data_IF_364239950896
#
_entry.id   IF_364239950896
#
_cell.length_a   1.000
_cell.length_b   1.000
_cell.length_c   1.000
_cell.angle_alpha   90.00
_cell.angle_beta   90.00
_cell.angle_gamma   90.00
#
_symmetry.space_group_name_H-M   'P 1'
#
loop_
_entity.id
_entity.type
_entity.pdbx_description
1 polymer ?
#
# COMPACT_ATOMS: atom_id res chain seq x y z
N UNK A 1 -17.83 -50.27 -40.02
CA UNK A 1 -17.27 -52.09 -40.44
C UNK A 1 -16.87 -52.21 -38.98
N UNK A 2 -17.46 -53.40 -38.29
CA UNK A 2 -16.98 -54.52 -37.00
C UNK A 2 -15.68 -55.21 -36.61
N UNK A 3 -15.21 -54.55 -35.34
CA UNK A 3 -14.71 -55.89 -34.74
C UNK A 3 -14.14 -55.50 -33.57
N UNK A 4 -15.40 -56.32 -32.80
CA UNK A 4 -15.22 -56.25 -31.04
C UNK A 4 -14.61 -57.68 -30.82
N UNK A 5 -13.66 -57.50 -29.97
CA UNK A 5 -12.80 -58.71 -29.47
C UNK A 5 -12.84 -59.01 -28.20
N UNK A 6 -13.53 -59.64 -27.71
CA UNK A 6 -13.80 -60.32 -26.03
C UNK A 6 -12.39 -61.16 -25.74
N UNK A 7 -12.23 -60.92 -25.25
CA UNK A 7 -11.37 -61.94 -24.37
C UNK A 7 -11.60 -62.01 -22.55
N UNK A 8 -12.04 -63.29 -22.34
CA UNK A 8 -12.01 -63.53 -21.21
C UNK A 8 -11.22 -63.61 -19.61
N UNK A 9 -11.34 -63.42 -19.08
CA UNK A 9 -10.37 -63.20 -17.55
C UNK A 9 -10.41 -64.65 -16.97
N UNK A 10 -9.50 -65.10 -16.16
CA UNK A 10 -9.85 -66.58 -15.70
C UNK A 10 -9.69 -65.52 -14.31
N UNK A 11 -10.22 -65.85 -12.93
CA UNK A 11 -10.51 -65.75 -11.97
C UNK A 11 -9.49 -66.83 -11.13
N UNK A 12 -8.08 -66.36 -10.52
CA UNK A 12 -7.27 -67.31 -9.98
C UNK A 12 -7.61 -66.89 -8.48
N UNK A 13 -8.03 -67.61 -7.64
CA UNK A 13 -8.41 -67.40 -6.23
C UNK A 13 -6.97 -67.57 -5.32
N UNK A 14 -6.62 -66.26 -4.56
CA UNK A 14 -5.60 -66.65 -3.76
C UNK A 14 -5.91 -66.17 -2.44
N UNK A 15 -6.26 -67.32 -2.03
CA UNK A 15 -6.62 -66.97 -0.33
C UNK A 15 -5.66 -66.13 0.55
N UNK A 16 -5.76 -64.70 0.54
CA UNK A 16 -4.94 -64.11 1.68
C UNK A 16 -5.10 -64.39 3.30
N UNK A 17 -4.45 -64.54 3.92
CA UNK A 17 -4.50 -65.01 5.05
C UNK A 17 -3.71 -63.12 5.75
N UNK A 18 -5.05 -62.60 6.35
CA UNK A 18 -4.87 -61.26 7.15
C UNK A 18 -4.73 -61.65 8.46
N UNK A 19 -2.98 -61.52 8.64
CA UNK A 19 -2.14 -61.06 9.91
C UNK A 19 -2.84 -59.69 10.29
N UNK A 20 -3.41 -59.63 11.57
CA UNK A 20 -3.55 -58.14 12.20
C UNK A 20 -1.96 -57.88 12.94
N UNK A 21 -0.94 -57.31 11.92
CA UNK A 21 -0.30 -56.07 12.70
C UNK A 21 -0.87 -54.82 13.34
N UNK A 22 -0.84 -55.30 15.13
CA UNK A 22 -1.76 -54.12 15.96
C UNK A 22 -0.03 -52.84 15.85
N UNK A 23 -0.26 -52.28 15.01
CA UNK A 23 0.89 -51.22 14.95
C UNK A 23 0.58 -49.77 16.01
N UNK A 24 1.30 -50.20 17.48
CA UNK A 24 0.95 -49.40 18.04
C UNK A 24 1.72 -47.44 17.55
N UNK A 25 0.97 -46.87 16.99
CA UNK A 25 1.23 -45.76 16.07
C UNK A 25 1.65 -44.55 17.48
N UNK A 26 2.49 -44.48 17.81
CA UNK A 26 3.07 -43.66 18.87
C UNK A 26 3.12 -42.04 18.33
N UNK A 27 1.91 -41.72 18.05
CA UNK A 27 1.51 -39.93 17.60
C UNK A 27 2.24 -39.17 18.60
N UNK A 28 3.74 -38.96 18.21
CA UNK A 28 4.49 -37.89 18.03
C UNK A 28 3.58 -36.33 18.01
N UNK A 29 3.15 -35.90 19.35
CA UNK A 29 2.35 -34.82 18.94
C UNK A 29 3.68 -34.13 19.24
N UNK A 30 3.85 -33.33 18.25
CA UNK A 30 5.11 -32.02 18.21
C UNK A 30 4.37 -31.04 18.55
N UNK A 31 4.27 -30.71 20.23
CA UNK A 31 3.65 -29.89 20.20
C UNK A 31 4.29 -28.65 19.74
N UNK A 32 4.46 -27.67 18.89
CA UNK A 32 4.47 -26.23 18.56
C UNK A 32 4.54 -25.48 20.08
N UNK A 33 5.58 -24.97 20.57
CA UNK A 33 5.63 -24.09 21.37
C UNK A 33 4.60 -23.09 21.31
N UNK A 34 3.50 -22.05 22.06
CA UNK A 34 2.75 -21.33 22.05
C UNK A 34 3.42 -20.05 21.59
N UNK A 35 3.35 -18.87 20.29
CA UNK A 35 4.19 -18.25 19.96
C UNK A 35 3.78 -17.34 21.25
N UNK A 36 5.04 -17.09 20.91
CA UNK A 36 5.78 -16.02 22.35
C UNK A 36 5.11 -14.61 21.87
N UNK A 37 4.20 -14.28 23.13
CA UNK A 37 3.85 -12.65 22.83
C UNK A 37 5.09 -12.10 23.38
N UNK A 38 5.46 -11.34 22.49
CA UNK A 38 6.61 -10.55 22.28
C UNK A 38 6.09 -9.20 22.91
N UNK A 39 5.12 -8.56 23.08
CA UNK A 39 4.36 -7.69 24.06
C UNK A 39 4.08 -7.84 25.67
N UNK A 40 4.72 -8.68 26.25
CA UNK A 40 4.76 -9.52 27.13
C UNK A 40 5.06 -8.68 28.13
N UNK A 41 4.26 -8.41 29.15
CA UNK A 41 4.98 -7.32 30.40
C UNK A 41 5.98 -5.92 29.90
N UNK A 42 5.35 -5.51 28.46
CA UNK A 42 5.49 -3.84 28.28
C UNK A 42 4.23 -3.22 27.59
N UNK A 43 4.51 -1.98 27.94
CA UNK A 43 3.35 -1.18 28.11
C UNK A 43 4.05 0.06 27.05
N UNK A 44 3.86 -0.46 25.56
CA UNK A 44 4.39 0.85 24.75
C UNK A 44 3.33 1.58 24.22
N UNK A 45 3.66 3.07 24.87
CA UNK A 45 2.63 3.68 24.13
C UNK A 45 3.13 4.75 23.14
N UNK A 46 2.46 5.21 22.36
CA UNK A 46 2.75 6.04 20.77
C UNK A 46 2.24 6.78 21.07
N UNK A 47 2.89 7.95 20.68
CA UNK A 47 2.56 9.69 20.15
C UNK A 47 2.70 9.67 18.49
N UNK A 48 1.24 10.13 17.81
CA UNK A 48 1.42 9.93 16.81
C UNK A 48 0.68 12.08 16.43
N UNK A 49 1.84 13.00 16.26
CA UNK A 49 0.71 13.81 15.82
C UNK A 49 1.22 14.24 14.59
N UNK A 50 0.09 14.84 13.62
CA UNK A 50 -0.66 15.02 12.42
C UNK A 50 0.04 16.67 12.53
N UNK A 51 0.89 17.23 11.37
CA UNK A 51 0.82 18.86 11.42
C UNK A 51 0.90 18.80 9.76
N UNK A 52 -0.09 19.83 9.33
CA UNK A 52 -0.87 20.30 8.36
C UNK A 52 -0.09 21.69 7.72
N UNK A 53 0.96 21.43 6.66
CA UNK A 53 1.82 22.65 6.29
C UNK A 53 0.65 23.43 5.17
N UNK A 54 0.06 22.73 4.72
CA UNK A 54 -0.57 23.25 3.04
C UNK A 54 -1.61 22.12 3.15
N UNK A 55 -2.99 22.73 2.55
CA UNK A 55 -3.96 21.60 2.52
C UNK A 55 -3.87 20.44 1.66
N UNK A 56 -2.79 19.78 1.04
CA UNK A 56 -2.75 18.59 0.74
C UNK A 56 -0.98 18.17 1.28
N UNK A 57 -0.70 18.94 1.57
CA UNK A 57 1.16 18.35 2.46
C UNK A 57 0.69 18.08 3.56
N UNK A 58 1.25 16.98 4.54
CA UNK A 58 1.00 17.26 6.12
C UNK A 58 2.33 15.86 6.26
N UNK A 59 2.89 16.27 8.19
CA UNK A 59 3.79 15.34 8.36
C UNK A 59 3.10 14.85 9.54
N UNK A 60 3.53 13.70 9.88
CA UNK A 60 3.50 12.72 11.27
C UNK A 60 4.57 12.47 11.68
N UNK A 61 4.74 13.09 12.96
CA UNK A 61 6.06 12.96 14.06
C UNK A 61 5.27 11.90 14.84
N UNK A 62 5.93 10.88 14.79
CA UNK A 62 5.73 9.94 15.75
C UNK A 62 7.00 9.55 17.03
N UNK A 63 6.45 9.20 18.12
CA UNK A 63 7.46 8.93 19.13
C UNK A 63 6.96 7.61 19.75
N UNK A 64 7.62 6.77 20.72
CA UNK A 64 6.91 5.74 21.67
C UNK A 64 7.83 5.54 22.56
N UNK A 65 7.39 4.87 23.84
CA UNK A 65 7.72 4.80 25.15
C UNK A 65 7.36 3.40 25.29
N UNK A 66 8.22 3.18 26.58
CA UNK A 66 8.02 1.77 27.14
C UNK A 66 8.91 0.59 27.13
N UNK A 67 9.75 0.98 25.64
CA UNK A 67 10.79 -0.02 25.31
C UNK A 67 12.00 0.88 24.52
N UNK A 68 12.85 0.00 23.75
CA UNK A 68 13.64 0.81 23.55
C UNK A 68 14.06 0.14 21.53
N UNK A 69 14.81 1.04 21.13
CA UNK A 69 15.00 0.72 19.09
C UNK A 69 13.83 0.64 18.80
N UNK A 70 13.28 1.21 18.41
CA UNK A 70 11.76 2.13 17.68
C UNK A 70 12.05 1.64 16.36
N UNK A 71 11.07 1.15 15.94
CA UNK A 71 10.97 1.38 14.14
C UNK A 71 9.89 1.04 14.06
N UNK A 72 9.03 2.32 12.91
CA UNK A 72 7.93 2.97 12.61
C UNK A 72 7.52 2.71 11.01
N UNK A 73 6.06 2.26 11.18
CA UNK A 73 5.99 2.37 9.22
C UNK A 73 4.48 2.82 9.59
N UNK A 74 4.10 3.51 8.13
CA UNK A 74 2.63 3.99 8.23
C UNK A 74 1.76 2.74 7.01
N UNK A 75 0.74 2.80 8.63
CA UNK A 75 -0.34 1.37 7.61
C UNK A 75 0.20 0.28 7.34
N UNK A 76 -0.66 -1.04 7.18
CA UNK A 76 -0.14 -2.41 7.20
C UNK A 76 0.75 -2.86 6.65
N UNK A 77 0.77 -2.16 4.93
CA UNK A 77 1.36 -2.44 4.01
C UNK A 77 2.92 -1.24 3.80
N UNK A 78 3.18 -0.43 4.92
CA UNK A 78 4.25 0.58 4.77
C UNK A 78 5.56 -0.42 5.52
N UNK A 79 6.78 0.25 5.08
CA UNK A 79 8.43 -0.13 4.61
C UNK A 79 8.31 0.67 6.50
N UNK A 80 8.93 -0.44 7.40
CA UNK A 80 9.44 -0.03 8.61
C UNK A 80 10.67 0.82 8.61
N UNK A 81 10.70 2.11 9.09
CA UNK A 81 12.14 2.56 9.02
C UNK A 81 11.89 3.63 10.72
N UNK A 82 13.70 4.18 10.98
CA UNK A 82 13.87 4.12 12.53
C UNK A 82 13.42 5.46 12.65
N UNK A 83 13.89 6.26 11.86
CA UNK A 83 12.76 7.71 12.22
C UNK A 83 11.19 7.73 12.27
N UNK A 84 10.49 8.52 13.50
CA UNK A 84 9.31 8.24 13.41
C UNK A 84 8.90 9.75 12.37
N UNK A 85 9.61 10.05 11.90
CA UNK A 85 8.78 11.39 10.80
C UNK A 85 8.90 10.69 9.34
N UNK A 86 7.44 11.12 9.33
CA UNK A 86 6.76 11.01 7.94
C UNK A 86 6.24 11.87 7.48
N UNK A 87 7.12 12.57 5.86
CA UNK A 87 6.50 13.48 5.24
C UNK A 87 5.67 13.36 3.89
N UNK A 88 5.41 14.39 3.55
CA UNK A 88 4.37 14.11 2.21
C UNK A 88 3.27 13.21 2.59
N UNK A 89 2.71 13.39 3.13
CA UNK A 89 1.84 12.51 3.78
C UNK A 89 0.27 13.45 3.44
N UNK A 90 -0.40 13.04 2.69
CA UNK A 90 -1.67 13.40 1.75
C UNK A 90 -3.15 13.33 3.22
N UNK A 91 -4.14 13.90 3.52
CA UNK A 91 -5.16 14.24 4.12
C UNK A 91 -5.72 12.29 4.46
N UNK A 92 -6.40 11.99 5.08
CA UNK A 92 -6.96 10.63 5.26
C UNK A 92 -6.14 10.15 6.73
N UNK A 93 -7.15 8.97 6.48
CA UNK A 93 -6.78 8.03 8.06
C UNK A 93 -5.79 7.38 7.77
N UNK A 94 -4.85 7.21 9.00
CA UNK A 94 -3.96 6.58 8.95
C UNK A 94 -3.28 5.58 10.24
N UNK A 95 -3.08 4.54 9.86
CA UNK A 95 -2.70 3.87 11.72
C UNK A 95 -1.30 3.79 11.26
N UNK A 96 -0.63 4.09 12.40
CA UNK A 96 1.33 4.58 12.24
C UNK A 96 1.26 3.06 13.44
N UNK A 97 1.57 2.49 12.70
CA UNK A 97 2.80 1.00 13.54
C UNK A 97 4.12 1.83 14.53
N UNK A 98 4.59 0.82 15.77
CA UNK A 98 5.74 1.49 15.98
C UNK A 98 6.07 -0.54 16.88
N UNK A 99 7.18 -0.59 16.26
CA UNK A 99 7.99 -1.84 16.61
C UNK A 99 8.81 -1.62 17.61
N UNK A 100 9.83 -2.43 18.42
CA UNK A 100 10.77 -2.49 19.42
C UNK A 100 11.69 -3.21 19.16
N UNK A 101 12.70 -3.19 19.30
CA UNK A 101 14.03 -4.05 19.38
C UNK A 101 13.49 -5.27 19.30
N UNK A 102 13.00 -5.83 20.43
CA UNK A 102 12.50 -7.23 20.29
C UNK A 102 11.26 -7.74 19.46
N UNK A 103 10.77 -7.15 18.99
CA UNK A 103 9.72 -7.09 17.71
C UNK A 103 8.23 -6.92 18.37
N UNK A 104 8.30 -6.68 19.60
CA UNK A 104 6.57 -6.19 20.27
C UNK A 104 6.02 -5.05 19.29
N UNK A 105 5.00 -4.91 18.53
CA UNK A 105 4.45 -4.55 17.61
C UNK A 105 2.98 -3.67 17.80
N UNK A 106 2.86 -2.24 18.33
CA UNK A 106 1.79 -1.74 18.81
C UNK A 106 1.17 -0.45 17.95
N UNK A 107 0.11 -0.33 17.69
CA UNK A 107 -0.49 0.96 16.62
C UNK A 107 -1.33 1.63 17.35
N UNK A 108 -1.48 3.16 16.70
CA UNK A 108 -2.30 3.68 17.07
C UNK A 108 -2.61 4.63 15.63
N UNK A 109 -4.69 4.65 15.87
CA UNK A 109 -5.01 5.44 14.40
C UNK A 109 -4.70 6.92 14.68
N UNK A 110 -4.59 7.56 13.53
CA UNK A 110 -3.89 9.31 13.10
C UNK A 110 -4.70 9.68 11.95
N UNK A 111 -5.60 10.71 12.04
CA UNK A 111 -6.59 11.23 11.23
C UNK A 111 -5.79 13.07 10.43
N UNK A 112 -5.28 12.95 9.61
CA UNK A 112 -4.98 13.78 9.23
C UNK A 112 -6.57 14.89 8.49
N UNK A 113 -6.52 15.77 8.79
CA UNK A 113 -8.28 16.50 8.50
C UNK A 113 -7.57 17.04 6.95
N UNK A 114 -8.58 17.23 5.75
CA UNK A 114 -8.43 18.20 4.73
C UNK A 114 -8.23 19.68 4.98
N UNK A 115 -8.09 21.15 5.08
CA UNK A 115 -8.33 22.21 4.99
C UNK A 115 -7.62 22.38 3.63
N UNK A 116 -8.83 23.55 3.32
CA UNK A 116 -9.07 24.89 2.43
C UNK A 116 -9.31 24.17 1.07
N UNK A 117 -9.35 25.45 0.05
CA UNK A 117 -10.16 25.03 -1.23
C UNK A 117 -8.94 25.14 -2.04
N UNK A 118 -9.99 24.31 -3.02
CA UNK A 118 -8.94 24.45 -4.72
C UNK A 118 -8.49 25.62 -5.45
N UNK A 119 -8.11 26.25 -5.30
CA UNK A 119 -7.37 27.41 -6.33
C UNK A 119 -7.67 27.19 -7.95
N UNK A 120 -7.71 28.57 -8.59
CA UNK A 120 -8.14 28.43 -9.97
C UNK A 120 -7.26 27.50 -10.97
N UNK A 121 -5.86 27.66 -10.85
CA UNK A 121 -4.85 26.80 -11.56
C UNK A 121 -4.78 25.41 -10.84
N UNK A 122 -4.90 24.88 -9.79
CA UNK A 122 -4.96 23.54 -9.56
C UNK A 122 -6.34 22.83 -9.80
N UNK A 123 -7.79 23.89 -10.37
CA UNK A 123 -9.08 23.94 -10.38
C UNK A 123 -8.77 22.83 -12.07
N UNK A 124 -8.07 24.00 -12.81
CA UNK A 124 -7.36 23.78 -14.16
C UNK A 124 -6.80 22.13 -14.67
N UNK A 125 -5.61 22.09 -13.57
CA UNK A 125 -5.01 21.27 -13.29
C UNK A 125 -5.33 19.68 -13.32
N UNK A 126 -6.36 19.97 -12.20
CA UNK A 126 -7.47 18.60 -11.97
C UNK A 126 -8.09 18.23 -12.98
N UNK A 127 -8.89 19.20 -13.39
CA UNK A 127 -10.15 18.96 -14.96
C UNK A 127 -9.06 18.34 -15.96
N UNK A 128 -7.96 18.96 -16.31
CA UNK A 128 -6.83 17.75 -17.23
C UNK A 128 -6.48 16.35 -17.19
N UNK A 129 -5.92 16.26 -15.43
CA UNK A 129 -5.36 15.00 -15.18
C UNK A 129 -6.75 14.13 -15.04
N UNK A 130 -8.21 14.59 -14.53
CA UNK A 130 -9.21 13.51 -14.47
C UNK A 130 -9.48 12.95 -16.44
N UNK A 131 -9.35 14.03 -17.28
CA UNK A 131 -9.28 13.92 -18.63
C UNK A 131 -8.62 12.75 -19.47
N UNK A 132 -7.22 12.93 -18.76
CA UNK A 132 -6.03 12.90 -19.85
C UNK A 132 -5.33 11.54 -18.99
N UNK A 133 -5.38 11.49 -17.73
CA UNK A 133 -4.98 10.77 -16.73
C UNK A 133 -5.35 9.63 -15.83
N UNK A 134 -6.42 9.63 -15.41
CA UNK A 134 -7.56 8.81 -14.52
C UNK A 134 -7.96 7.62 -14.75
N UNK A 135 -7.51 7.40 -16.92
CA UNK A 135 -8.05 6.80 -17.25
C UNK A 135 -7.18 5.47 -16.48
N UNK A 136 -5.80 5.45 -16.23
CA UNK A 136 -5.09 4.27 -15.60
C UNK A 136 -4.42 5.02 -14.61
N UNK A 137 -4.27 5.88 -13.90
CA UNK A 137 -3.99 6.24 -12.15
C UNK A 137 -5.28 6.72 -11.73
N UNK A 138 -5.97 5.57 -11.60
CA UNK A 138 -7.31 5.45 -10.34
C UNK A 138 -7.06 4.75 -9.17
N UNK A 139 -8.45 4.63 -8.47
CA UNK A 139 -8.33 3.80 -7.39
C UNK A 139 -8.08 1.88 -8.29
N UNK A 140 -8.27 1.73 -9.20
CA UNK A 140 -8.46 0.55 -9.43
C UNK A 140 -6.96 0.24 -10.22
N UNK A 141 -6.70 1.15 -10.64
CA UNK A 141 -5.26 1.22 -11.81
C UNK A 141 -4.65 2.37 -11.25
N UNK A 142 -3.65 1.91 -10.61
CA UNK A 142 -3.18 2.87 -10.04
C UNK A 142 -1.67 2.57 -10.49
N UNK A 143 -0.84 3.10 -11.98
CA UNK A 143 -0.25 2.60 -12.75
C UNK A 143 1.35 3.48 -12.11
N UNK A 144 2.25 2.48 -11.72
CA UNK A 144 3.74 3.30 -11.05
C UNK A 144 3.22 3.95 -10.15
N UNK A 145 2.23 3.05 -9.16
CA UNK A 145 1.88 4.25 -7.65
C UNK A 145 1.14 4.83 -7.77
N UNK A 146 0.72 5.40 -8.73
CA UNK A 146 0.00 7.22 -9.04
C UNK A 146 -1.47 6.52 -8.96
N UNK A 147 -2.18 7.52 -7.92
CA UNK A 147 -3.73 7.67 -8.42
C UNK A 147 -4.11 8.73 -7.86
N UNK A 148 -4.41 9.29 -9.17
CA UNK A 148 -4.81 10.73 -9.55
C UNK A 148 -6.53 11.16 -9.15
N UNK A 149 -7.35 10.32 -8.67
CA UNK A 149 -8.47 10.41 -8.27
C UNK A 149 -7.96 11.22 -6.85
N UNK A 150 -7.45 10.31 -6.14
CA UNK A 150 -6.94 11.07 -4.69
C UNK A 150 -6.48 12.92 -5.17
N UNK A 151 -7.32 14.21 -4.87
CA UNK A 151 -7.15 14.84 -5.52
C UNK A 151 -5.16 15.72 -4.66
N UNK A 152 -4.57 15.32 -3.94
CA UNK A 152 -3.44 15.67 -2.98
C UNK A 152 -2.78 15.22 -3.77
N UNK A 153 -2.96 13.74 -4.10
CA UNK A 153 -1.37 13.46 -5.25
C UNK A 153 -1.06 14.06 -6.18
N UNK A 154 -2.04 14.48 -6.88
CA UNK A 154 -1.77 15.55 -8.07
C UNK A 154 -0.29 16.59 -7.17
N UNK A 155 -1.00 17.42 -6.00
CA UNK A 155 0.15 18.33 -5.57
C UNK A 155 1.39 17.53 -5.42
N UNK A 156 1.50 16.66 -4.53
CA UNK A 156 3.24 15.52 -4.14
C UNK A 156 3.18 14.83 -5.01
N UNK A 157 2.99 15.10 -6.51
CA UNK A 157 3.58 14.18 -7.39
C UNK A 157 3.84 15.42 -8.88
N UNK A 158 3.55 16.97 -8.40
CA UNK A 158 3.62 17.65 -9.51
C UNK A 158 4.91 17.92 -10.10
N UNK A 159 6.15 17.86 -9.74
CA UNK A 159 7.32 17.70 -10.40
C UNK A 159 7.33 16.15 -11.35
N UNK A 160 6.99 14.96 -11.22
CA UNK A 160 6.84 13.93 -12.10
C UNK A 160 5.56 14.16 -13.09
N UNK A 161 4.72 14.86 -12.50
CA UNK A 161 3.97 14.94 -13.74
C UNK A 161 4.65 16.07 -14.86
N UNK A 162 5.12 17.24 -14.08
CA UNK A 162 5.61 17.72 -14.90
C UNK A 162 6.66 17.45 -15.80
N UNK A 163 7.40 16.69 -15.61
CA UNK A 163 8.72 15.49 -16.21
C UNK A 163 7.64 14.65 -17.43
N UNK A 164 7.30 14.02 -16.56
CA UNK A 164 6.43 12.95 -17.65
C UNK A 164 5.70 13.62 -18.73
N UNK A 165 4.72 14.59 -18.24
CA UNK A 165 3.89 15.05 -19.42
C UNK A 165 4.21 16.42 -19.81
N UNK A 166 5.00 17.00 -19.80
CA UNK A 166 5.70 18.53 -20.07
C UNK A 166 6.80 18.13 -20.79
N UNK A 167 7.68 18.05 -20.38
CA UNK A 167 9.20 17.79 -20.58
C UNK A 167 9.31 16.92 -21.22
N UNK A 168 9.56 15.26 -20.75
CA UNK A 168 9.93 14.64 -21.79
C UNK A 168 8.38 14.05 -22.74
N UNK A 169 7.13 14.46 -22.54
CA UNK A 169 5.98 14.05 -22.90
C UNK A 169 5.80 12.65 -23.35
N UNK A 170 6.39 11.70 -21.74
CA UNK A 170 6.45 10.44 -21.98
C UNK A 170 5.20 9.82 -21.43
N UNK A 171 4.08 10.83 -20.86
CA UNK A 171 2.46 10.74 -20.46
C UNK A 171 1.72 11.80 -21.21
N UNK A 172 0.59 11.47 -21.65
CA UNK A 172 -0.39 10.05 -21.17
C UNK A 172 0.21 9.04 -22.25
N UNK A 173 0.06 7.62 -22.33
CA UNK A 173 0.94 7.14 -23.29
C UNK A 173 0.12 6.68 -24.57
N UNK A 174 -1.04 7.33 -24.97
CA UNK A 174 -2.07 8.04 -25.72
C UNK A 174 -1.39 8.75 -26.86
N UNK A 175 -0.16 9.43 -26.49
CA UNK A 175 0.13 10.65 -27.45
C UNK A 175 0.55 11.85 -26.11
N UNK A 176 1.41 12.97 -26.93
CA UNK A 176 1.87 13.81 -26.01
C UNK A 176 0.71 15.07 -25.70
N UNK A 177 0.66 15.72 -24.75
CA UNK A 177 0.05 16.79 -24.55
C UNK A 177 -0.09 18.09 -25.22
N UNK A 178 -1.16 18.27 -26.18
CA UNK A 178 -1.02 19.60 -26.77
C UNK A 178 -0.70 20.60 -25.96
N UNK A 179 0.21 21.74 -26.95
CA UNK A 179 0.84 22.92 -25.95
C UNK A 179 0.05 23.68 -25.07
N UNK A 180 -1.23 24.03 -25.12
CA UNK A 180 -2.02 24.49 -24.24
C UNK A 180 -2.44 23.79 -23.12
N UNK A 181 -2.42 22.39 -23.06
CA UNK A 181 -2.65 21.30 -22.12
C UNK A 181 -1.54 21.09 -21.03
N UNK A 182 0.01 21.57 -21.51
CA UNK A 182 0.64 21.73 -21.25
C UNK A 182 0.92 23.38 -20.15
N UNK A 183 0.62 23.68 -21.12
CA UNK A 183 0.81 25.14 -20.60
C UNK A 183 0.14 25.33 -18.95
N UNK A 184 -1.35 24.59 -18.79
CA UNK A 184 -2.18 24.86 -17.55
C UNK A 184 -1.25 24.03 -16.64
N UNK A 185 -0.08 22.95 -16.94
CA UNK A 185 0.65 22.17 -15.68
C UNK A 185 1.42 23.47 -15.16
N UNK A 186 2.07 23.71 -16.67
CA UNK A 186 3.76 24.90 -16.64
C UNK A 186 2.98 26.35 -15.30
N UNK A 187 2.20 26.60 -15.75
CA UNK A 187 1.59 27.58 -14.83
C UNK A 187 0.95 27.47 -13.78
N UNK A 188 0.72 26.31 -13.28
CA UNK A 188 0.46 25.97 -12.08
C UNK A 188 1.75 25.95 -11.18
N UNK A 189 2.84 24.75 -11.76
CA UNK A 189 4.28 24.73 -11.39
C UNK A 189 4.49 25.88 -10.97
N UNK A 190 4.89 27.25 -11.99
CA UNK A 190 5.51 28.55 -11.85
C UNK A 190 4.81 28.93 -10.87
N UNK A 191 3.52 28.73 -10.49
CA UNK A 191 2.95 29.83 -9.59
C UNK A 191 2.87 28.97 -7.83
N UNK A 192 4.03 28.14 -7.76
CA UNK A 192 4.39 27.18 -7.03
C UNK A 192 3.60 25.59 -7.03
N UNK A 193 2.67 25.43 -7.51
CA UNK A 193 1.98 24.13 -7.89
C UNK A 193 1.25 23.39 -6.36
N UNK A 194 0.37 24.92 -5.66
CA UNK A 194 0.06 24.04 -4.43
C UNK A 194 -1.40 23.83 -5.27
N UNK A 195 -2.26 23.56 -4.05
CA UNK A 195 -3.51 23.06 -3.79
C UNK A 195 -4.72 24.21 -3.96
N UNK A 196 -4.24 25.12 -3.16
CA UNK A 196 -4.74 26.56 -3.07
C UNK A 196 -4.66 27.83 -3.79
N UNK A 197 -3.58 27.47 -5.36
CA UNK A 197 -3.28 28.54 -6.32
C UNK A 197 -4.41 28.59 -7.22
#
# INVERSE_FOLDING_TARGET
>A
MNKRMSTGIKIIGFSFVITNFIACSKSDTTSTPPPTDLCSGKTIVINATPTTTEPCVAAIDVTATGSTNFSYKLNSGGTYQASGKFTNVVPGNYTVFAKDGDGCEKSVAVTIASSGSAGALFTSVKNLVAARCQSCHNNTIANGGMNFQVECNIVINKDRIKIRAVDEATMPQTGPLPQAEKDIISNWINAGGKYSN
#
